data_IF_712815600646
#
_entry.id   IF_712815600646
#
_cell.length_a   1.000
_cell.length_b   1.000
_cell.length_c   1.000
_cell.angle_alpha   90.00
_cell.angle_beta   90.00
_cell.angle_gamma   90.00
#
_symmetry.space_group_name_H-M   'P 1'
#
loop_
_entity.id
_entity.type
_entity.pdbx_description
1 polymer ?
#
# COMPACT_ATOMS: atom_id res chain seq x y z
N UNK A 1 -45.45 40.28 20.38
CA UNK A 1 -45.69 39.48 21.83
C UNK A 1 -46.70 39.42 22.20
N UNK A 2 -47.79 37.94 22.65
CA UNK A 2 -47.26 37.61 23.79
C UNK A 2 -47.25 35.94 23.51
N UNK A 3 -46.23 35.16 23.87
CA UNK A 3 -45.69 34.16 23.95
C UNK A 3 -47.09 32.93 24.80
N UNK A 4 -47.34 32.05 23.70
CA UNK A 4 -48.16 31.11 24.33
C UNK A 4 -47.19 29.70 24.36
N UNK A 5 -46.58 29.21 25.51
CA UNK A 5 -45.58 27.99 25.53
C UNK A 5 -46.68 26.51 25.20
N UNK A 6 -46.59 26.15 24.48
CA UNK A 6 -46.90 24.39 24.50
C UNK A 6 -46.08 23.54 24.90
N UNK A 7 -45.84 22.75 26.26
CA UNK A 7 -45.38 21.67 26.43
C UNK A 7 -46.09 20.59 26.31
N UNK A 8 -44.98 20.39 25.02
CA UNK A 8 -45.88 18.73 24.81
C UNK A 8 -44.79 17.37 25.50
N UNK A 9 -46.18 16.55 26.55
CA UNK A 9 -45.48 15.63 27.47
C UNK A 9 -45.49 14.79 26.31
N UNK A 10 -43.75 14.30 26.42
CA UNK A 10 -43.02 13.15 26.02
C UNK A 10 -43.45 11.65 26.63
N UNK A 11 -44.42 11.31 26.55
CA UNK A 11 -45.01 9.84 26.99
C UNK A 11 -43.47 8.80 26.24
N UNK A 12 -42.62 8.42 26.81
CA UNK A 12 -42.26 6.97 26.42
C UNK A 12 -43.05 6.01 26.21
N UNK A 13 -42.70 5.21 24.76
CA UNK A 13 -43.61 3.86 24.92
C UNK A 13 -42.61 2.76 25.86
N UNK A 14 -43.04 1.49 26.15
CA UNK A 14 -42.67 0.54 26.55
C UNK A 14 -41.57 -0.52 25.79
N UNK A 15 -40.51 -0.80 25.27
CA UNK A 15 -40.40 -1.38 25.27
C UNK A 15 -40.51 -2.95 25.16
N UNK A 16 -41.04 -2.94 24.91
CA UNK A 16 -41.31 -5.28 25.13
C UNK A 16 -40.59 -5.62 24.23
N UNK A 17 -39.73 -6.43 24.41
CA UNK A 17 -38.50 -7.49 23.13
C UNK A 17 -39.66 -8.46 23.28
N UNK A 18 -39.39 -9.04 21.71
CA UNK A 18 -40.52 -9.65 21.14
C UNK A 18 -39.94 -11.30 21.63
N UNK A 19 -40.73 -12.10 22.02
CA UNK A 19 -40.58 -13.16 22.53
C UNK A 19 -40.27 -14.06 21.54
N UNK A 20 -39.12 -14.74 20.38
CA UNK A 20 -38.96 -15.96 19.98
C UNK A 20 -37.01 -16.59 19.94
N UNK A 21 -36.97 -16.81 21.03
CA UNK A 21 -36.05 -17.66 21.45
C UNK A 21 -35.95 -19.24 22.50
N UNK A 22 -36.77 -20.06 22.43
CA UNK A 22 -37.14 -20.71 23.70
C UNK A 22 -37.67 -21.92 22.66
N UNK A 23 -36.71 -23.23 22.67
CA UNK A 23 -36.50 -24.33 22.54
C UNK A 23 -34.97 -24.66 22.23
N UNK A 24 -34.23 -25.83 22.57
CA UNK A 24 -34.81 -26.78 23.42
C UNK A 24 -33.33 -27.43 24.20
N UNK A 25 -34.02 -27.67 25.71
CA UNK A 25 -33.63 -28.99 26.21
C UNK A 25 -33.74 -30.16 25.81
N UNK A 26 -32.52 -30.53 25.83
CA UNK A 26 -32.52 -32.10 25.94
C UNK A 26 -31.97 -33.06 27.16
N UNK A 27 -32.95 -33.18 27.89
CA UNK A 27 -33.13 -33.97 28.88
C UNK A 27 -31.65 -35.13 29.50
N UNK A 28 -31.69 -35.23 30.90
CA UNK A 28 -31.35 -36.04 31.87
C UNK A 28 -31.75 -35.98 33.37
N UNK A 29 -32.38 -36.78 33.59
CA UNK A 29 -33.21 -37.25 35.18
C UNK A 29 -31.64 -37.89 36.16
N UNK A 30 -32.05 -37.93 37.16
CA UNK A 30 -32.23 -38.16 38.27
C UNK A 30 -31.51 -37.48 39.71
N UNK A 31 -32.99 -38.03 40.53
CA UNK A 31 -32.33 -38.65 42.26
C UNK A 31 -31.93 -37.15 42.90
N UNK A 32 -33.19 -36.97 43.71
CA UNK A 32 -33.17 -36.68 45.33
C UNK A 32 -32.48 -35.38 46.14
N UNK A 33 -32.67 -34.80 46.41
CA UNK A 33 -32.37 -34.40 47.33
C UNK A 33 -32.14 -32.29 47.85
N UNK A 34 -33.10 -31.83 48.40
CA UNK A 34 -32.89 -30.31 49.08
C UNK A 34 -32.78 -29.09 48.23
N UNK A 35 -33.61 -27.97 48.56
CA UNK A 35 -33.97 -26.55 48.05
C UNK A 35 -32.80 -25.67 47.49
N UNK A 36 -32.43 -25.56 45.68
CA UNK A 36 -31.70 -25.25 45.30
C UNK A 36 -32.41 -24.85 43.81
N UNK A 37 -33.37 -24.66 43.77
CA UNK A 37 -33.98 -23.95 42.27
C UNK A 37 -32.92 -22.27 41.77
N UNK A 38 -32.65 -22.12 41.20
CA UNK A 38 -32.46 -21.32 39.73
C UNK A 38 -32.41 -19.63 40.51
N UNK A 39 -30.92 -19.08 41.86
CA UNK A 39 -30.50 -17.67 41.70
C UNK A 39 -30.42 -17.15 39.83
N UNK A 40 -31.55 -16.18 39.63
CA UNK A 40 -31.30 -15.40 38.84
C UNK A 40 -30.01 -14.66 38.94
N UNK A 41 -29.63 -14.33 37.66
CA UNK A 41 -28.28 -13.41 37.72
C UNK A 41 -28.34 -11.97 38.85
N UNK A 42 -29.42 -11.65 38.85
CA UNK A 42 -29.66 -10.42 39.92
C UNK A 42 -29.73 -10.74 41.14
N UNK A 43 -29.67 -11.93 41.26
CA UNK A 43 -29.37 -12.52 42.87
C UNK A 43 -28.19 -12.88 43.04
N UNK A 44 -27.59 -13.19 42.32
CA UNK A 44 -26.09 -13.50 42.15
C UNK A 44 -25.09 -12.47 42.31
N UNK A 45 -25.36 -11.29 41.89
CA UNK A 45 -25.35 -9.75 41.81
C UNK A 45 -25.19 -9.26 43.28
N UNK A 46 -26.74 -9.30 43.23
CA UNK A 46 -27.13 -8.94 44.89
C UNK A 46 -26.22 -9.73 46.10
N UNK A 47 -26.61 -10.86 45.35
CA UNK A 47 -25.32 -11.88 46.46
C UNK A 47 -24.13 -11.40 46.32
N UNK A 48 -22.36 -10.83 45.80
CA UNK A 48 -21.69 -10.27 45.46
C UNK A 48 -21.47 -9.39 46.26
N UNK A 49 -22.63 -8.50 46.04
CA UNK A 49 -22.81 -6.90 46.81
C UNK A 49 -22.89 -6.98 48.34
N UNK A 50 -23.58 -8.20 48.53
CA UNK A 50 -23.50 -7.90 50.32
C UNK A 50 -22.12 -9.37 50.67
N UNK A 51 -22.04 -9.90 50.15
CA UNK A 51 -20.72 -10.89 50.53
C UNK A 51 -19.36 -9.88 50.70
N UNK A 52 -19.15 -9.05 49.88
CA UNK A 52 -18.07 -7.86 49.79
C UNK A 52 -18.40 -7.04 50.60
N UNK A 53 -19.22 -6.88 52.02
CA UNK A 53 -19.54 -5.86 52.74
C UNK A 53 -19.39 -6.88 54.20
N UNK A 54 -19.65 -8.21 54.32
CA UNK A 54 -19.35 -8.50 55.63
C UNK A 54 -18.33 -9.79 55.66
N UNK A 55 -16.60 -9.18 56.18
CA UNK A 55 -15.70 -9.87 56.55
C UNK A 55 -14.66 -8.61 57.00
N UNK A 56 -14.91 -8.63 58.45
CA UNK A 56 -13.95 -7.67 59.28
C UNK A 56 -12.40 -8.01 59.34
N UNK A 57 -12.33 -6.46 59.46
CA UNK A 57 -10.71 -6.02 60.12
C UNK A 57 -9.41 -6.30 59.43
N UNK A 58 -9.33 -5.33 58.54
CA UNK A 58 -7.61 -4.84 58.26
C UNK A 58 -7.28 -3.86 57.09
N UNK A 59 -7.89 -2.52 56.91
CA UNK A 59 -6.97 -1.59 55.71
C UNK A 59 -8.32 -1.15 54.93
N UNK A 60 -8.56 0.28 55.24
CA UNK A 60 -9.21 0.86 54.59
C UNK A 60 -8.98 0.63 52.76
N UNK A 61 -9.49 0.00 51.79
CA UNK A 61 -9.49 -0.11 50.69
C UNK A 61 -10.23 0.50 49.54
N UNK A 62 -9.82 2.45 49.64
CA UNK A 62 -10.62 3.60 49.02
C UNK A 62 -10.91 2.66 47.71
N UNK A 63 -11.90 3.20 47.12
CA UNK A 63 -12.58 2.98 46.08
C UNK A 63 -11.82 3.32 44.70
N UNK A 64 -10.46 2.34 43.74
CA UNK A 64 -10.04 3.12 42.78
C UNK A 64 -10.52 3.91 41.97
N UNK A 65 -10.94 5.15 41.96
CA UNK A 65 -10.67 6.30 40.84
C UNK A 65 -9.33 6.27 40.12
N UNK A 66 -9.53 6.00 38.87
CA UNK A 66 -8.27 5.98 38.02
C UNK A 66 -8.15 7.56 37.91
N UNK A 67 -7.12 8.24 38.58
CA UNK A 67 -6.62 9.21 38.73
C UNK A 67 -5.60 9.65 37.80
N UNK A 68 -5.39 10.36 36.77
CA UNK A 68 -4.18 10.57 35.90
C UNK A 68 -3.13 11.12 36.49
N UNK A 69 -2.19 10.07 36.34
CA UNK A 69 -0.66 10.35 37.05
C UNK A 69 -0.57 11.58 36.47
N UNK A 70 0.22 12.37 37.35
CA UNK A 70 0.88 13.94 37.19
C UNK A 70 2.02 14.08 37.69
N UNK A 71 2.74 14.59 36.66
CA UNK A 71 4.45 14.83 37.30
C UNK A 71 4.81 15.61 38.32
N UNK A 72 5.81 14.89 39.23
CA UNK A 72 6.21 15.41 40.41
C UNK A 72 5.81 16.73 40.96
N UNK A 73 6.92 17.42 40.41
CA UNK A 73 7.04 18.77 40.29
C UNK A 73 5.48 19.50 40.77
N UNK A 74 4.04 19.24 39.94
CA UNK A 74 2.79 19.71 39.96
C UNK A 74 2.13 19.39 41.42
N UNK A 75 2.36 17.94 41.86
CA UNK A 75 1.75 16.94 43.08
C UNK A 75 2.51 17.75 43.82
N UNK A 76 4.02 18.53 44.53
CA UNK A 76 4.18 19.32 45.65
C UNK A 76 3.24 20.58 45.89
N UNK A 77 3.07 21.28 44.54
CA UNK A 77 2.24 22.30 44.38
C UNK A 77 0.78 22.09 44.64
N UNK A 78 0.21 21.05 44.52
CA UNK A 78 -1.18 20.78 44.89
C UNK A 78 -1.62 19.88 45.94
N UNK A 79 -0.32 19.45 46.90
CA UNK A 79 -0.68 18.88 48.22
C UNK A 79 -0.95 17.35 47.70
N UNK A 80 -0.79 16.97 46.27
CA UNK A 80 -1.65 15.47 46.25
C UNK A 80 -0.65 14.57 46.76
N UNK A 81 -0.70 13.35 47.86
CA UNK A 81 -0.04 12.50 48.37
C UNK A 81 0.36 11.52 47.54
N UNK A 82 1.75 11.07 47.72
CA UNK A 82 2.58 10.32 46.66
C UNK A 82 1.73 9.40 46.37
N UNK A 83 1.69 8.65 45.00
CA UNK A 83 1.44 7.33 44.84
C UNK A 83 1.90 5.83 45.41
N UNK A 84 1.23 5.37 46.16
CA UNK A 84 2.03 4.02 46.71
C UNK A 84 2.56 3.38 45.77
N UNK A 85 3.98 2.73 46.20
CA UNK A 85 4.67 2.00 44.76
C UNK A 85 3.50 0.61 44.19
N UNK A 86 3.72 0.36 42.98
CA UNK A 86 2.57 -1.05 42.71
C UNK A 86 3.13 -2.03 43.60
N UNK A 87 1.67 -3.20 43.87
CA UNK A 87 1.83 -4.08 45.09
C UNK A 87 2.78 -5.15 44.20
N UNK A 88 3.65 -5.99 45.11
CA UNK A 88 4.12 -6.76 43.92
C UNK A 88 3.51 -7.74 43.35
N UNK A 89 4.28 -7.78 42.39
CA UNK A 89 3.03 -9.61 41.37
C UNK A 89 3.00 -10.85 42.15
N UNK A 90 1.83 -11.17 42.19
CA UNK A 90 1.58 -12.07 43.15
C UNK A 90 2.66 -13.54 42.72
N UNK A 91 2.57 -14.13 43.61
CA UNK A 91 3.42 -15.33 43.31
C UNK A 91 2.46 -16.10 43.33
N UNK A 92 3.40 -17.08 42.35
CA UNK A 92 2.43 -18.41 41.25
C UNK A 92 1.94 -19.22 42.71
N UNK A 93 0.53 -19.26 42.74
CA UNK A 93 0.21 -20.09 43.18
C UNK A 93 0.86 -21.91 43.23
N UNK A 94 1.77 -21.80 44.09
CA UNK A 94 2.05 -23.55 44.15
C UNK A 94 1.42 -24.67 45.03
N UNK A 95 0.93 -25.53 44.61
CA UNK A 95 -0.21 -26.34 45.66
C UNK A 95 0.83 -26.59 47.03
N UNK A 96 -0.02 -27.72 47.32
CA UNK A 96 0.36 -27.95 48.91
C UNK A 96 1.47 -29.20 48.39
N UNK A 97 3.33 -28.98 48.22
CA UNK A 97 3.98 -29.86 47.89
C UNK A 97 5.10 -29.22 46.67
N UNK A 98 4.38 -28.72 46.10
CA UNK A 98 6.02 -27.86 44.97
C UNK A 98 4.86 -28.21 43.63
N UNK A 99 4.09 -28.93 43.85
CA UNK A 99 3.78 -29.15 42.33
C UNK A 99 2.94 -28.03 41.65
N UNK A 100 2.74 -27.69 40.37
CA UNK A 100 1.64 -26.67 39.62
C UNK A 100 0.67 -27.43 39.77
N UNK A 101 -0.06 -26.13 39.86
CA UNK A 101 -1.64 -26.40 39.81
C UNK A 101 -2.22 -26.69 38.51
N UNK A 102 -3.09 -27.81 38.14
CA UNK A 102 -3.59 -28.59 36.79
C UNK A 102 -3.66 -27.32 35.90
N UNK A 103 -3.77 -27.30 34.51
CA UNK A 103 -4.03 -26.07 34.03
C UNK A 103 -5.52 -26.16 33.70
N UNK A 104 -5.96 -24.87 33.96
CA UNK A 104 -7.70 -24.58 33.53
C UNK A 104 -7.90 -24.75 32.67
N UNK A 105 -9.46 -25.19 32.45
CA UNK A 105 -10.05 -26.01 31.05
C UNK A 105 -9.54 -25.02 29.75
N UNK A 106 -9.32 -26.25 29.10
CA UNK A 106 -8.74 -25.86 27.84
C UNK A 106 -9.50 -24.64 27.26
N UNK A 107 -9.50 -23.46 26.59
CA UNK A 107 -10.67 -22.39 25.74
C UNK A 107 -11.42 -23.61 24.63
N UNK A 108 -12.75 -22.51 24.58
CA UNK A 108 -13.96 -22.99 23.76
C UNK A 108 -13.44 -23.55 22.64
N UNK A 109 -14.09 -24.96 22.07
CA UNK A 109 -13.52 -24.37 20.49
C UNK A 109 -13.45 -24.14 19.91
N UNK A 110 -14.71 -23.05 19.64
CA UNK A 110 -15.22 -21.76 19.51
C UNK A 110 -13.95 -20.92 19.01
N UNK A 111 -12.88 -20.77 19.82
CA UNK A 111 -11.82 -19.52 20.08
C UNK A 111 -10.96 -20.24 18.65
N UNK A 112 -11.02 -21.61 19.07
CA UNK A 112 -9.45 -22.33 17.83
C UNK A 112 -10.14 -22.76 16.51
N UNK A 113 -11.59 -22.46 16.16
CA UNK A 113 -11.65 -22.92 14.81
C UNK A 113 -11.79 -21.90 13.87
N UNK A 114 -10.99 -20.80 14.27
CA UNK A 114 -10.65 -19.69 13.61
C UNK A 114 -9.23 -19.73 13.04
N UNK A 115 -8.74 -19.86 13.80
CA UNK A 115 -7.35 -19.77 13.80
C UNK A 115 -6.62 -21.07 12.57
N UNK A 116 -6.79 -21.67 12.48
CA UNK A 116 -5.81 -23.06 11.97
C UNK A 116 -6.40 -23.21 10.53
N UNK A 117 -6.89 -22.55 10.07
CA UNK A 117 -7.53 -21.81 9.14
C UNK A 117 -6.34 -20.98 8.53
N UNK A 118 -5.99 -19.83 9.56
CA UNK A 118 -5.65 -18.83 8.92
C UNK A 118 -4.39 -19.20 8.86
N UNK A 119 -3.51 -19.73 9.86
CA UNK A 119 -2.20 -20.23 9.89
C UNK A 119 -1.28 -21.15 8.87
N UNK A 120 -2.27 -21.99 8.23
CA UNK A 120 -2.07 -22.88 7.49
C UNK A 120 -2.29 -21.78 5.82
N UNK A 121 -3.46 -21.15 5.77
CA UNK A 121 -3.11 -19.97 4.75
C UNK A 121 -2.02 -18.80 4.62
N UNK A 122 -1.69 -18.60 6.15
CA UNK A 122 -0.56 -17.55 6.11
C UNK A 122 1.13 -18.42 6.07
N UNK A 123 1.28 -19.38 5.84
CA UNK A 123 2.22 -20.50 5.68
C UNK A 123 2.09 -20.82 4.06
N UNK A 124 1.10 -20.66 3.57
CA UNK A 124 0.90 -21.21 1.78
C UNK A 124 0.90 -19.87 1.05
N UNK A 125 0.40 -18.48 1.55
CA UNK A 125 0.19 -17.60 0.48
C UNK A 125 1.56 -17.43 0.92
N UNK A 126 2.33 -17.44 2.34
CA UNK A 126 3.99 -16.80 2.12
C UNK A 126 4.84 -17.64 1.19
N UNK A 127 4.26 -19.00 1.35
CA UNK A 127 5.08 -19.93 0.22
C UNK A 127 4.59 -19.84 -1.27
N UNK A 128 3.62 -19.31 -1.60
CA UNK A 128 2.59 -19.32 -2.56
C UNK A 128 2.85 -17.24 -3.20
N UNK A 129 2.51 -16.88 -2.41
CA UNK A 129 2.64 -15.42 -3.04
C UNK A 129 4.24 -14.64 -2.35
N UNK A 130 4.39 -14.79 -1.39
CA UNK A 130 5.84 -14.30 -1.29
C UNK A 130 7.52 -14.97 -1.43
N UNK A 131 7.15 -16.02 -2.81
CA UNK A 131 7.98 -16.71 -3.58
C UNK A 131 7.92 -16.95 -4.84
N UNK A 132 7.44 -15.26 -5.64
CA UNK A 132 8.54 -15.42 -6.52
C UNK A 132 9.67 -15.66 -6.42
N UNK A 133 10.01 -17.02 -6.64
CA UNK A 133 11.84 -17.66 -6.53
C UNK A 133 12.56 -16.83 -7.75
N UNK A 134 12.82 -15.87 -7.41
CA UNK A 134 13.56 -15.19 -7.56
C UNK A 134 14.10 -14.04 -8.78
N UNK A 135 12.98 -13.23 -8.04
CA UNK A 135 12.09 -11.52 -7.91
C UNK A 135 11.83 -11.18 -6.87
N UNK A 136 12.71 -10.37 -7.22
CA UNK A 136 12.94 -9.15 -5.30
C UNK A 136 12.22 -8.13 -5.52
N UNK A 137 11.20 -8.50 -4.77
CA UNK A 137 10.32 -7.09 -4.74
C UNK A 137 11.06 -6.27 -4.03
N UNK A 138 11.01 -5.25 -4.59
CA UNK A 138 11.88 -3.72 -3.93
C UNK A 138 11.15 -2.63 -3.55
N UNK A 139 10.55 -2.10 -2.40
CA UNK A 139 9.73 -1.14 -2.02
C UNK A 139 10.52 0.28 -2.51
N UNK A 140 10.24 1.38 -2.71
CA UNK A 140 10.72 2.31 -3.54
C UNK A 140 11.15 3.06 -2.08
N UNK A 141 12.46 3.98 -2.09
CA UNK A 141 13.23 4.45 -1.19
C UNK A 141 12.63 5.70 -0.43
N UNK A 142 12.38 5.96 1.31
CA UNK A 142 11.99 6.89 1.59
C UNK A 142 9.92 6.25 2.44
N UNK A 143 10.07 5.10 1.63
CA UNK A 143 8.83 4.39 2.61
C UNK A 143 9.02 3.63 3.77
N UNK A 144 8.28 4.15 4.54
CA UNK A 144 8.17 3.67 6.31
C UNK A 144 7.24 2.28 5.93
N UNK A 145 7.73 1.19 5.69
CA UNK A 145 6.85 0.27 6.10
C UNK A 145 6.77 0.00 7.49
N UNK A 146 5.79 -1.10 8.06
CA UNK A 146 5.86 -1.67 9.46
C UNK A 146 7.40 -2.52 9.80
N UNK A 147 7.94 -2.72 10.96
CA UNK A 147 9.23 -3.34 11.06
C UNK A 147 8.38 -4.98 11.07
N UNK A 148 9.53 -5.54 10.03
CA UNK A 148 8.57 -6.54 10.16
C UNK A 148 8.35 -7.96 11.14
N UNK A 149 7.22 -8.29 11.76
CA UNK A 149 6.52 -8.79 13.00
C UNK A 149 6.43 -7.69 14.12
N UNK A 150 6.32 -6.81 13.74
CA UNK A 150 5.51 -5.71 14.30
C UNK A 150 3.83 -5.82 14.32
N UNK A 151 3.19 -5.44 15.58
CA UNK A 151 1.84 -5.99 15.73
C UNK A 151 1.15 -5.39 14.43
N UNK A 152 1.55 -4.42 13.79
CA UNK A 152 0.84 -3.69 12.56
C UNK A 152 1.43 -4.33 11.19
N UNK A 153 2.74 -4.91 11.33
CA UNK A 153 2.87 -5.88 10.10
C UNK A 153 1.71 -7.28 10.14
N UNK A 154 1.74 -7.30 11.17
CA UNK A 154 0.95 -8.95 11.28
C UNK A 154 -0.21 -8.76 10.90
N UNK A 155 -0.85 -7.50 11.78
CA UNK A 155 -2.36 -6.84 11.75
C UNK A 155 -2.69 -6.91 9.93
N UNK A 156 -1.45 -6.36 9.15
CA UNK A 156 -1.72 -5.89 8.02
C UNK A 156 -2.00 -7.04 7.15
N UNK A 157 -0.99 -7.43 7.00
CA UNK A 157 -0.75 -9.18 6.51
C UNK A 157 -2.00 -9.78 6.61
N UNK A 158 -2.70 -9.98 8.06
CA UNK A 158 -3.56 -10.54 8.22
C UNK A 158 -4.71 -10.05 7.64
N UNK A 159 -4.85 -8.48 7.50
CA UNK A 159 -6.18 -8.34 7.06
C UNK A 159 -6.42 -8.19 5.60
N UNK A 160 -4.75 -8.39 4.76
CA UNK A 160 -4.81 -8.26 3.20
C UNK A 160 -5.23 -9.95 2.56
N UNK A 161 -5.03 -10.81 3.66
CA UNK A 161 -5.32 -12.04 3.43
C UNK A 161 -6.97 -12.32 2.86
N UNK A 162 -7.41 -11.57 3.77
CA UNK A 162 -9.04 -11.36 3.90
C UNK A 162 -9.68 -10.37 3.31
N UNK A 163 -9.31 -9.66 2.28
CA UNK A 163 -9.24 -8.61 2.12
C UNK A 163 -10.79 -8.24 1.20
N UNK A 164 -11.13 -9.24 0.53
CA UNK A 164 -12.48 -9.03 -0.37
C UNK A 164 -13.39 -8.91 0.85
N UNK A 165 -13.54 -9.51 1.98
CA UNK A 165 -14.03 -9.54 2.99
C UNK A 165 -13.99 -8.25 3.96
N UNK A 166 -12.64 -7.52 4.19
CA UNK A 166 -12.54 -6.71 4.82
C UNK A 166 -12.68 -5.33 4.27
N UNK A 167 -12.52 -5.27 2.12
CA UNK A 167 -13.12 -4.31 1.83
C UNK A 167 -14.55 -4.05 2.21
N UNK A 168 -15.28 -4.63 2.61
CA UNK A 168 -16.77 -4.78 2.07
C UNK A 168 -17.43 -4.56 3.24
N UNK A 169 -16.81 -5.11 4.10
CA UNK A 169 -17.23 -4.81 5.91
C UNK A 169 -16.36 -3.78 6.28
N UNK A 170 -15.46 -3.19 5.95
CA UNK A 170 -15.20 -1.86 6.55
C UNK A 170 -14.84 -0.83 5.34
N UNK A 171 -15.84 -0.99 4.33
CA UNK A 171 -16.20 -0.17 3.67
C UNK A 171 -16.21 1.01 3.97
N UNK A 172 -16.76 1.73 5.13
CA UNK A 172 -16.98 3.32 5.31
C UNK A 172 -15.60 3.66 6.27
N UNK A 173 -15.02 2.94 7.23
CA UNK A 173 -13.60 2.96 7.71
C UNK A 173 -12.43 2.92 7.22
N UNK A 174 -12.52 2.76 5.79
CA UNK A 174 -10.93 2.51 5.06
C UNK A 174 -10.15 3.75 4.76
N UNK A 175 -11.36 4.96 4.36
CA UNK A 175 -10.53 6.57 3.88
C UNK A 175 -10.72 7.17 5.67
N UNK A 176 -11.26 6.85 6.30
CA UNK A 176 -10.47 7.36 8.03
C UNK A 176 -9.81 7.24 8.28
N UNK A 177 -8.96 6.00 7.75
CA UNK A 177 -7.41 5.30 8.27
C UNK A 177 -6.39 6.24 8.27
N UNK A 178 -5.58 6.64 9.04
CA UNK A 178 -4.90 7.17 8.77
C UNK A 178 -3.30 7.03 7.29
N UNK A 179 -3.08 8.25 6.85
CA UNK A 179 -2.65 8.04 5.46
C UNK A 179 -0.94 7.05 5.53
N UNK A 180 -0.31 7.01 6.78
CA UNK A 180 0.95 5.99 6.60
C UNK A 180 0.17 4.70 6.62
N UNK A 181 -1.23 4.39 7.27
CA UNK A 181 -1.43 2.72 7.38
C UNK A 181 -2.26 2.58 6.20
N UNK A 182 -2.90 3.55 5.33
CA UNK A 182 -3.03 3.33 3.91
C UNK A 182 -2.73 3.12 2.62
N UNK A 183 -1.30 3.72 2.93
CA UNK A 183 -0.21 3.12 1.88
C UNK A 183 0.36 2.03 2.72
N UNK A 184 0.75 2.40 3.61
CA UNK A 184 0.52 0.33 3.61
C UNK A 184 0.15 -0.43 3.65
N UNK A 185 -1.24 -0.05 4.00
CA UNK A 185 -2.20 -1.39 2.95
C UNK A 185 -2.18 -1.34 1.74
N UNK A 186 -2.00 -0.19 0.65
CA UNK A 186 -2.10 -0.81 -0.61
C UNK A 186 -0.37 -1.60 -1.09
N UNK A 187 0.74 -1.13 -0.50
CA UNK A 187 1.78 -1.51 -0.48
C UNK A 187 1.55 -3.61 -0.03
N UNK A 188 1.01 -3.93 1.06
CA UNK A 188 0.37 -5.12 1.06
C UNK A 188 0.05 -5.27 0.39
N UNK A 189 -1.46 -5.15 -0.11
CA UNK A 189 -2.49 -5.38 -1.32
C UNK A 189 -1.12 -5.41 -2.62
N UNK A 190 -0.25 -4.95 -2.81
CA UNK A 190 0.62 -5.25 -4.15
C UNK A 190 1.18 -6.54 -3.68
N UNK A 191 1.89 -6.57 -2.49
CA UNK A 191 2.73 -7.44 -2.12
C UNK A 191 2.11 -9.04 -1.82
N UNK A 192 0.94 -8.87 -1.37
CA UNK A 192 0.15 -10.81 -0.97
C UNK A 192 -1.13 -10.88 -1.39
N UNK A 193 -1.64 -10.37 -2.63
CA UNK A 193 -2.79 -10.60 -3.56
C UNK A 193 -2.01 -11.02 -4.52
N UNK A 194 -3.16 -11.70 -5.01
CA UNK A 194 -2.15 -12.30 -6.95
C UNK A 194 -2.31 -11.56 -7.72
N UNK A 195 -3.73 -10.77 -7.86
CA UNK A 195 -3.87 -9.78 -8.62
C UNK A 195 -3.71 -8.16 -8.80
N UNK A 196 -2.64 -8.14 -7.71
CA UNK A 196 -2.08 -6.75 -7.36
C UNK A 196 -3.65 -5.90 -6.86
N UNK A 197 -3.31 -4.82 -6.72
CA UNK A 197 -3.97 -3.56 -5.91
C UNK A 197 -5.54 -3.36 -7.32
N UNK A 198 -6.81 -3.30 -6.97
CA UNK A 198 -7.63 -2.97 -8.18
C UNK A 198 -8.31 -1.72 -8.37
N UNK A 199 -8.98 -1.23 -9.15
CA UNK A 199 -9.38 0.30 -9.32
C UNK A 199 -10.15 -0.26 -7.90
N UNK A 200 -11.11 -0.85 -7.78
CA UNK A 200 -12.52 -0.73 -6.55
C UNK A 200 -11.39 -0.55 -5.22
N UNK A 201 -10.05 -1.09 -5.23
CA UNK A 201 -9.35 -1.00 -4.09
C UNK A 201 -9.05 0.43 -3.44
N UNK A 202 -8.14 1.14 -4.86
CA UNK A 202 -7.99 2.59 -4.72
C UNK A 202 -9.08 3.23 -4.39
N UNK A 203 -10.21 3.22 -5.20
CA UNK A 203 -11.42 4.27 -4.41
C UNK A 203 -11.82 3.58 -2.79
N UNK A 204 -12.19 2.69 -2.87
CA UNK A 204 -12.14 2.28 -1.42
C UNK A 204 -11.43 2.96 -0.33
N UNK A 205 -10.02 3.12 -0.87
CA UNK A 205 -8.96 3.95 0.36
C UNK A 205 -8.95 5.44 0.18
N UNK A 206 -8.80 5.67 -1.07
CA UNK A 206 -8.37 7.22 -1.83
C UNK A 206 -10.18 7.86 -1.91
N UNK A 207 -11.26 7.34 -1.64
CA UNK A 207 -12.16 8.06 -1.91
C UNK A 207 -13.21 7.90 -0.88
N UNK A 208 -13.87 8.96 -0.29
CA UNK A 208 -14.88 8.83 0.99
C UNK A 208 -16.02 7.94 0.30
N UNK A 209 -16.93 6.83 1.25
CA UNK A 209 -18.02 6.15 0.54
C UNK A 209 -19.33 7.02 -0.58
N UNK A 210 -19.84 6.75 -1.48
CA UNK A 210 -20.88 7.36 -2.24
C UNK A 210 -22.10 7.27 -1.30
N UNK A 211 -22.07 6.66 -0.42
CA UNK A 211 -23.65 6.31 0.47
C UNK A 211 -23.60 7.62 1.61
N UNK A 212 -22.29 8.53 1.90
CA UNK A 212 -22.48 9.06 2.77
C UNK A 212 -22.39 10.83 2.03
N UNK A 213 -23.24 11.85 1.93
CA UNK A 213 -23.00 12.59 1.08
C UNK A 213 -22.12 13.83 2.01
N UNK A 214 -22.27 14.19 3.39
CA UNK A 214 -21.46 14.56 4.89
C UNK A 214 -19.78 14.91 4.28
N UNK A 215 -19.49 13.82 3.30
CA UNK A 215 -18.27 13.81 3.03
C UNK A 215 -17.82 14.34 1.82
N UNK A 216 -18.73 14.83 0.73
CA UNK A 216 -18.70 15.28 -0.61
C UNK A 216 -19.07 16.79 -0.18
N UNK A 217 -19.85 17.28 0.74
CA UNK A 217 -20.60 18.40 0.89
C UNK A 217 -19.67 19.14 1.77
N UNK A 218 -18.49 18.61 2.38
CA UNK A 218 -17.52 19.02 3.48
C UNK A 218 -15.80 19.68 2.90
N UNK A 219 -15.69 20.25 2.54
CA UNK A 219 -14.46 21.03 2.37
C UNK A 219 -13.15 20.95 2.79
N UNK A 220 -12.83 20.26 3.88
CA UNK A 220 -12.05 19.73 4.68
C UNK A 220 -12.22 18.14 4.85
N UNK A 221 -13.02 17.33 4.41
CA UNK A 221 -13.30 16.09 4.08
C UNK A 221 -12.92 15.62 2.59
N UNK A 222 -12.96 16.95 1.89
CA UNK A 222 -12.27 16.60 0.16
C UNK A 222 -11.33 15.74 -0.01
N UNK A 223 -11.34 14.56 -1.12
CA UNK A 223 -10.19 13.70 -1.43
C UNK A 223 -8.74 14.06 -1.14
N UNK A 224 -8.62 15.45 -1.92
CA UNK A 224 -7.93 16.61 -1.96
C UNK A 224 -6.81 16.90 -0.93
N UNK A 225 -8.32 16.87 0.31
CA UNK A 225 -7.19 17.73 1.62
C UNK A 225 -7.06 16.49 2.04
N UNK A 226 -7.68 15.52 2.32
CA UNK A 226 -7.60 14.21 3.12
C UNK A 226 -5.99 13.56 2.67
N UNK A 227 -6.18 13.72 1.35
CA UNK A 227 -5.28 12.98 1.20
C UNK A 227 -3.41 13.73 0.56
N UNK A 228 -3.76 15.10 1.35
CA UNK A 228 -2.20 16.00 0.79
C UNK A 228 -1.45 15.44 1.27
N UNK A 229 -1.33 14.62 2.94
CA UNK A 229 -0.02 13.68 3.35
C UNK A 229 0.17 12.77 1.97
N UNK A 230 -0.34 12.49 1.02
CA UNK A 230 -0.24 11.02 0.06
C UNK A 230 1.00 10.94 -0.63
N UNK A 231 2.17 10.52 -0.45
CA UNK A 231 3.33 10.84 -0.91
C UNK A 231 3.22 9.35 -1.88
N UNK A 232 2.79 8.46 -1.46
CA UNK A 232 3.64 6.98 -2.37
C UNK A 232 2.36 6.49 -2.59
N UNK A 233 2.22 5.99 -3.93
CA UNK A 233 1.50 4.97 -4.19
C UNK A 233 2.08 3.75 -4.96
N UNK A 234 2.04 2.90 -4.49
CA UNK A 234 2.81 1.33 -5.21
C UNK A 234 1.86 0.27 -5.56
N UNK A 235 2.01 0.45 -6.73
CA UNK A 235 0.90 -0.70 -7.74
C UNK A 235 1.23 -1.84 -8.26
N UNK A 236 3.08 -2.13 -7.60
CA UNK A 236 3.54 -3.49 -8.25
C UNK A 236 2.91 -4.36 -8.81
N UNK A 237 2.88 -5.07 -9.88
CA UNK A 237 2.08 -6.48 -10.60
C UNK A 237 0.80 -5.73 -10.73
N UNK A 238 0.20 -4.18 -10.38
CA UNK A 238 -1.18 -4.64 -10.69
C UNK A 238 -1.69 -3.63 -12.48
N UNK A 239 -0.74 -3.16 -12.66
CA UNK A 239 -0.85 -2.42 -14.06
C UNK A 239 -0.69 -3.31 -14.93
N UNK A 240 -2.08 -3.67 -15.77
CA UNK A 240 -2.56 -4.40 -16.93
C UNK A 240 -2.47 -5.63 -16.71
N UNK A 241 -3.31 -5.85 -15.25
CA UNK A 241 -3.86 -6.80 -14.78
C UNK A 241 -5.10 -6.74 -13.92
N UNK A 242 -4.72 -5.87 -13.15
CA UNK A 242 -5.89 -5.78 -12.26
C UNK A 242 -6.39 -3.77 -12.40
N UNK A 243 -5.68 -3.17 -12.83
CA UNK A 243 -5.87 -1.59 -13.26
C UNK A 243 -5.08 -1.08 -14.72
N UNK A 244 -5.98 -0.80 -15.63
CA UNK A 244 -5.60 0.27 -16.85
C UNK A 244 -4.99 1.67 -16.08
N UNK A 245 -3.95 1.61 -17.20
CA UNK A 245 -3.33 3.18 -16.63
C UNK A 245 -4.17 4.02 -16.97
N UNK A 246 -5.06 3.88 -17.96
CA UNK A 246 -6.27 5.13 -18.81
C UNK A 246 -7.52 5.04 -17.43
N UNK A 247 -7.50 4.03 -16.92
CA UNK A 247 -8.50 4.19 -15.58
C UNK A 247 -7.94 4.79 -14.34
N UNK A 248 -6.87 4.69 -14.39
CA UNK A 248 -5.58 5.02 -13.05
C UNK A 248 -5.88 6.91 -13.15
N UNK A 249 -5.44 6.77 -14.19
CA UNK A 249 -5.52 8.65 -15.07
C UNK A 249 -6.78 9.05 -15.04
N UNK A 250 -7.64 8.76 -15.31
CA UNK A 250 -9.36 9.15 -14.60
C UNK A 250 -9.46 8.95 -13.49
N UNK A 251 -9.15 8.58 -12.49
CA UNK A 251 -9.35 8.17 -11.07
C UNK A 251 -8.41 9.44 -10.26
N UNK A 252 -7.31 9.37 -10.76
CA UNK A 252 -6.57 10.17 -10.16
C UNK A 252 -6.35 11.51 -10.10
N UNK A 253 -7.19 11.85 -11.58
CA UNK A 253 -7.01 13.22 -12.24
C UNK A 253 -8.86 13.13 -13.08
N UNK A 254 -9.64 13.10 -12.32
CA UNK A 254 -10.97 13.45 -12.83
C UNK A 254 -11.02 14.31 -13.88
N UNK A 255 -11.57 14.08 -14.70
CA UNK A 255 -11.89 15.72 -16.05
C UNK A 255 -13.06 16.53 -15.40
N UNK A 256 -12.84 17.58 -14.83
CA UNK A 256 -13.57 18.96 -14.73
C UNK A 256 -15.31 18.47 -15.39
N UNK A 257 -15.85 18.11 -14.23
CA UNK A 257 -17.81 17.67 -14.66
C UNK A 257 -17.99 19.13 -14.55
N UNK A 258 -18.64 19.44 -15.29
CA UNK A 258 -19.28 21.14 -15.91
C UNK A 258 -18.30 22.33 -15.67
N UNK A 259 -18.35 23.09 -16.33
CA UNK A 259 -18.39 24.71 -16.34
C UNK A 259 -19.01 25.36 -16.07
N UNK A 260 -19.27 25.94 -14.85
CA UNK A 260 -20.48 26.60 -14.03
C UNK A 260 -20.27 28.13 -15.12
N UNK A 261 -21.87 28.05 -15.17
CA UNK A 261 -21.66 28.84 -16.34
C UNK A 261 -21.58 30.81 -15.47
N UNK A 262 -21.03 31.28 -16.40
CA UNK A 262 -19.95 32.26 -15.26
C UNK A 262 -21.51 33.83 -15.89
N UNK A 263 -22.32 33.21 -15.41
CA UNK A 263 -23.51 34.76 -15.40
C UNK A 263 -23.93 35.27 -14.40
N UNK A 264 -23.63 34.45 -13.51
CA UNK A 264 -24.83 35.00 -11.95
C UNK A 264 -24.03 35.40 -10.73
N UNK A 265 -22.44 35.87 -10.72
CA UNK A 265 -21.79 36.29 -9.27
C UNK A 265 -21.11 37.02 -9.52
N UNK A 266 -21.50 38.89 -9.58
CA UNK A 266 -20.37 39.69 -10.14
C UNK A 266 -20.23 40.43 -8.57
N UNK A 267 -20.49 39.46 -7.36
CA UNK A 267 -20.01 40.15 -6.00
C UNK A 267 -19.39 39.50 -4.81
N UNK A 268 -18.65 38.21 -5.15
CA UNK A 268 -17.85 37.38 -4.53
C UNK A 268 -16.06 38.03 -4.80
N UNK A 269 -14.82 38.70 -3.98
CA UNK A 269 -13.83 38.49 -4.40
C UNK A 269 -14.07 36.88 -3.85
N UNK A 270 -12.90 36.50 -4.65
CA UNK A 270 -12.09 35.34 -3.95
C UNK A 270 -12.37 34.05 -4.39
N UNK A 271 -12.92 34.01 -5.85
CA UNK A 271 -13.39 32.43 -6.45
C UNK A 271 -12.57 31.94 -7.80
N UNK A 272 -11.06 32.62 -7.61
CA UNK A 272 -10.08 32.04 -8.46
C UNK A 272 -9.32 30.90 -8.18
N UNK A 273 -9.81 29.82 -7.71
CA UNK A 273 -9.27 27.85 -7.52
C UNK A 273 -10.54 27.36 -8.06
N UNK A 274 -11.30 27.30 -8.88
CA UNK A 274 -12.12 25.90 -9.03
C UNK A 274 -12.19 25.48 -10.28
N UNK A 275 -11.13 26.22 -11.06
CA UNK A 275 -10.75 25.50 -12.68
C UNK A 275 -9.91 24.37 -12.83
N UNK A 276 -9.21 24.19 -11.70
CA UNK A 276 -7.59 23.47 -12.12
C UNK A 276 -8.38 21.54 -11.79
N UNK A 277 -8.15 20.57 -12.51
CA UNK A 277 -8.78 19.52 -12.04
C UNK A 277 -8.28 18.90 -10.64
N UNK A 278 -8.55 19.17 -9.48
CA UNK A 278 -7.87 18.59 -8.39
C UNK A 278 -7.96 17.35 -8.78
N UNK A 279 -6.46 16.80 -8.34
CA UNK A 279 -5.80 15.45 -8.28
C UNK A 279 -6.31 15.09 -6.74
N UNK A 280 -6.53 13.39 -6.54
CA UNK A 280 -6.71 13.33 -5.63
C UNK A 280 -5.65 13.06 -4.84
N UNK A 281 -4.35 12.83 -5.11
CA UNK A 281 -3.32 13.05 -4.53
C UNK A 281 -2.21 14.08 -4.94
N UNK A 282 -2.51 15.09 -4.22
CA UNK A 282 -2.08 16.52 -5.18
C UNK A 282 -0.37 16.34 -4.76
N UNK A 283 -0.66 15.79 -3.72
CA UNK A 283 1.60 15.62 -3.46
C UNK A 283 2.17 14.48 -3.57
N UNK A 284 1.82 13.45 -4.62
CA UNK A 284 2.33 12.59 -5.01
C UNK A 284 3.69 12.53 -5.71
N UNK A 285 4.58 11.72 -4.75
CA UNK A 285 6.19 11.58 -5.30
C UNK A 285 6.89 10.36 -5.45
N UNK A 286 6.21 9.49 -5.16
CA UNK A 286 6.49 8.18 -5.27
C UNK A 286 5.47 7.44 -6.01
N UNK A 287 5.95 6.90 -6.92
CA UNK A 287 4.70 5.68 -7.46
C UNK A 287 5.54 4.58 -8.29
N UNK A 288 5.31 3.43 -7.95
CA UNK A 288 6.44 2.09 -8.30
C UNK A 288 4.68 1.66 -9.53
N UNK A 289 5.07 1.69 -10.74
CA UNK A 289 4.38 0.81 -11.88
C UNK A 289 5.04 -0.33 -12.23
N UNK A 290 5.62 -0.83 -11.24
CA UNK A 290 6.69 -2.41 -11.64
C UNK A 290 5.67 -3.45 -12.14
N UNK A 291 5.83 -4.37 -12.76
CA UNK A 291 5.35 -5.04 -13.48
C UNK A 291 5.89 -6.37 -13.03
N UNK A 292 4.79 -7.20 -12.73
CA UNK A 292 4.90 -8.72 -12.55
C UNK A 292 5.78 -9.78 -13.70
N UNK A 293 6.79 -10.09 -13.99
CA UNK A 293 7.65 -10.94 -14.90
C UNK A 293 6.79 -12.19 -15.24
N UNK A 294 6.14 -12.75 -14.70
CA UNK A 294 5.39 -13.89 -14.88
C UNK A 294 3.88 -13.56 -16.02
N UNK A 295 3.91 -12.59 -15.56
CA UNK A 295 2.41 -11.75 -16.61
C UNK A 295 3.16 -11.03 -17.66
N UNK A 296 2.63 -11.50 -18.84
CA UNK A 296 2.84 -10.38 -20.09
C UNK A 296 1.70 -10.06 -20.41
N UNK A 297 2.04 -8.40 -19.60
CA UNK A 297 0.21 -7.12 -19.81
C UNK A 297 0.52 -6.48 -20.99
N UNK A 298 -0.57 -6.48 -21.54
CA UNK A 298 -0.37 -5.49 -22.55
C UNK A 298 -0.67 -4.10 -22.51
N UNK A 299 0.56 -3.10 -21.87
CA UNK A 299 0.55 -1.99 -21.61
C UNK A 299 1.29 -1.11 -22.85
N UNK A 300 0.70 0.30 -22.52
CA UNK A 300 1.36 1.29 -23.92
C UNK A 300 1.72 2.74 -23.27
N UNK A 301 3.19 2.16 -23.78
CA UNK A 301 3.98 3.39 -23.35
C UNK A 301 3.18 5.19 -23.83
N UNK A 302 2.33 5.20 -24.77
CA UNK A 302 1.78 6.46 -25.04
C UNK A 302 0.56 6.64 -24.47
N UNK A 303 0.32 5.36 -23.57
CA UNK A 303 -0.67 5.98 -22.13
C UNK A 303 0.26 5.80 -21.16
N UNK A 304 1.61 5.99 -20.65
CA UNK A 304 2.24 6.45 -19.98
C UNK A 304 2.91 7.61 -19.95
N UNK A 305 3.21 8.06 -21.03
CA UNK A 305 3.76 9.56 -21.32
C UNK A 305 2.64 10.50 -21.33
N UNK A 306 1.35 10.25 -21.77
CA UNK A 306 0.18 10.93 -21.25
C UNK A 306 0.00 11.03 -19.68
N UNK A 307 -0.22 9.75 -19.32
CA UNK A 307 0.10 10.09 -17.50
C UNK A 307 1.17 10.66 -16.61
N UNK A 308 1.89 10.38 -17.31
CA UNK A 308 2.99 11.38 -16.66
C UNK A 308 3.06 12.40 -16.83
N UNK A 309 2.44 13.11 -17.90
CA UNK A 309 2.29 14.79 -18.05
C UNK A 309 1.65 15.32 -16.62
N UNK A 310 0.56 14.39 -16.15
CA UNK A 310 0.03 14.57 -15.18
C UNK A 310 0.75 15.27 -13.53
N UNK A 311 1.99 14.42 -13.85
CA UNK A 311 2.71 13.88 -12.54
C UNK A 311 4.27 14.68 -12.51
N UNK A 312 4.01 16.19 -12.73
CA UNK A 312 5.41 17.08 -12.71
C UNK A 312 6.06 16.97 -11.30
N UNK A 313 5.76 16.60 -10.24
CA UNK A 313 6.35 16.35 -8.95
C UNK A 313 6.67 15.50 -8.52
N UNK A 314 6.36 14.35 -9.22
CA UNK A 314 6.69 12.74 -9.67
C UNK A 314 8.72 12.83 -8.71
N UNK A 315 9.01 12.21 -8.20
CA UNK A 315 10.53 12.38 -7.55
C UNK A 315 11.18 11.10 -7.74
N UNK A 316 10.48 9.25 -7.72
CA UNK A 316 10.45 8.60 -7.69
C UNK A 316 9.58 7.65 -8.20
N UNK A 317 10.12 6.88 -9.23
CA UNK A 317 8.93 6.03 -9.95
C UNK A 317 10.18 4.67 -10.28
N UNK A 318 9.33 3.42 -10.39
CA UNK A 318 9.40 2.40 -10.66
C UNK A 318 9.21 1.61 -11.79
N UNK A 319 10.23 1.46 -13.11
CA UNK A 319 9.56 0.47 -14.49
C UNK A 319 9.74 -0.64 -14.64
N UNK A 320 10.11 -1.22 -13.36
CA UNK A 320 10.59 -2.43 -13.02
C UNK A 320 9.81 -3.43 -14.17
N UNK A 321 10.09 -4.04 -15.36
CA UNK A 321 10.64 -5.31 -15.94
C UNK A 321 9.31 -4.72 -17.04
N UNK A 322 9.21 -3.43 -17.46
CA UNK A 322 8.29 -2.58 -18.56
C UNK A 322 9.45 -3.08 -19.76
N UNK A 323 8.02 -3.51 -21.16
CA UNK A 323 8.84 -4.12 -22.00
C UNK A 323 9.62 -3.14 -22.42
N UNK A 324 10.11 -3.41 -23.78
CA UNK A 324 10.41 -2.20 -24.59
C UNK A 324 9.82 -0.94 -25.08
N UNK A 325 10.45 0.23 -24.65
CA UNK A 325 9.80 1.51 -25.48
C UNK A 325 9.13 1.63 -27.11
N UNK A 326 8.00 1.39 -27.23
CA UNK A 326 7.37 1.80 -28.29
C UNK A 326 5.99 1.98 -28.26
N UNK A 327 6.07 3.00 -29.09
CA UNK A 327 4.49 3.53 -29.58
C UNK A 327 3.64 2.72 -30.54
N UNK A 328 4.26 1.96 -31.27
CA UNK A 328 3.56 0.83 -32.37
C UNK A 328 3.78 -0.54 -31.84
N UNK A 329 3.72 -1.07 -30.62
CA UNK A 329 4.25 -2.29 -30.38
C UNK A 329 3.44 -3.49 -31.09
N UNK A 330 2.29 -3.24 -31.95
CA UNK A 330 1.22 -4.30 -32.46
C UNK A 330 1.82 -4.46 -33.95
N UNK A 331 2.99 -3.37 -34.40
CA UNK A 331 2.98 -2.98 -35.61
C UNK A 331 4.27 -3.64 -35.98
N UNK A 332 5.26 -3.80 -35.19
CA UNK A 332 6.39 -4.55 -35.12
C UNK A 332 6.55 -5.70 -36.74
N UNK A 333 5.93 -6.32 -36.19
CA UNK A 333 5.76 -7.19 -38.20
C UNK A 333 4.66 -6.37 -39.30
N UNK A 334 4.33 -5.29 -38.83
CA UNK A 334 3.53 -4.74 -40.37
C UNK A 334 4.30 -4.28 -41.13
N UNK A 335 4.23 -4.64 -42.31
CA UNK A 335 4.94 -3.59 -43.12
C UNK A 335 3.69 -2.63 -44.49
N UNK A 336 4.30 -1.78 -45.12
CA UNK A 336 3.57 -0.66 -45.61
C UNK A 336 4.47 -0.59 -47.20
N UNK A 337 3.54 -0.85 -48.68
CA UNK A 337 4.74 -0.92 -49.78
C UNK A 337 4.09 0.98 -49.78
N UNK A 338 5.12 1.48 -49.73
CA UNK A 338 5.72 3.36 -50.35
C UNK A 338 4.61 3.45 -51.59
N UNK A 339 3.71 4.16 -52.11
CA UNK A 339 3.41 4.36 -52.80
C UNK A 339 3.95 5.23 -53.90
N UNK A 340 5.55 5.52 -53.14
CA UNK A 340 5.87 7.04 -54.18
C UNK A 340 7.39 6.36 -54.49
N UNK A 341 7.72 4.98 -53.57
CA UNK A 341 9.07 4.20 -54.16
C UNK A 341 8.68 2.93 -54.09
N UNK A 342 7.79 2.49 -54.34
CA UNK A 342 7.40 0.68 -54.50
C UNK A 342 7.87 -0.10 -53.51
N UNK A 343 8.53 0.49 -52.48
CA UNK A 343 9.46 -0.30 -51.61
C UNK A 343 8.85 -0.50 -50.17
N UNK A 344 8.67 -1.63 -49.59
CA UNK A 344 8.31 -2.52 -48.46
C UNK A 344 8.56 -1.37 -47.49
N UNK A 345 8.28 -0.51 -46.59
CA UNK A 345 8.74 0.09 -44.84
C UNK A 345 7.82 -0.33 -44.18
N UNK A 346 8.64 -0.45 -43.09
CA UNK A 346 8.09 -0.93 -41.91
C UNK A 346 6.87 -0.44 -41.38
N UNK A 347 5.83 -0.48 -40.59
CA UNK A 347 4.68 0.86 -40.52
C UNK A 347 5.25 1.41 -39.25
N UNK A 348 5.50 0.45 -38.56
CA UNK A 348 6.41 1.26 -37.09
C UNK A 348 7.20 2.17 -37.29
N UNK A 349 7.90 1.85 -38.49
CA UNK A 349 9.64 2.10 -38.89
C UNK A 349 10.87 1.68 -38.00
N UNK A 350 10.25 0.97 -37.41
CA UNK A 350 11.77 0.05 -36.27
C UNK A 350 10.64 -1.52 -36.84
N UNK A 351 11.69 -2.53 -36.96
CA UNK A 351 11.18 -3.89 -37.40
C UNK A 351 11.83 -4.84 -36.24
N UNK A 352 11.02 -6.14 -36.28
CA UNK A 352 11.23 -6.79 -34.88
C UNK A 352 13.00 -7.41 -34.81
N UNK A 353 14.07 -7.03 -36.02
CA UNK A 353 14.78 -6.93 -35.80
C UNK A 353 16.20 -6.30 -35.42
N UNK A 354 15.46 -4.91 -35.77
CA UNK A 354 15.99 -3.57 -36.07
C UNK A 354 17.23 -3.10 -34.94
N UNK A 355 16.54 -3.71 -33.23
CA UNK A 355 17.84 -3.88 -32.69
C UNK A 355 18.46 -4.42 -32.34
N UNK A 356 18.65 -6.35 -32.77
CA UNK A 356 19.16 -6.79 -32.59
C UNK A 356 20.67 -7.18 -33.84
N UNK A 357 19.75 -6.42 -34.79
CA UNK A 357 20.65 -6.65 -36.14
C UNK A 357 21.64 -5.53 -36.59
N UNK A 358 20.78 -4.51 -36.42
CA UNK A 358 21.12 -3.20 -36.99
C UNK A 358 20.99 -2.71 -35.53
N UNK A 359 20.70 -2.57 -34.46
CA UNK A 359 21.42 -1.28 -33.39
C UNK A 359 20.68 -0.25 -33.35
N UNK A 360 19.10 -0.01 -34.40
CA UNK A 360 18.88 0.86 -34.07
C UNK A 360 17.80 1.41 -33.24
N UNK A 361 18.38 2.23 -32.67
CA UNK A 361 17.21 2.39 -31.06
C UNK A 361 16.83 3.34 -31.16
N UNK A 362 16.10 4.09 -32.42
CA UNK A 362 15.77 5.55 -32.78
C UNK A 362 14.32 5.85 -31.64
N UNK A 363 13.49 5.18 -31.86
CA UNK A 363 11.87 5.13 -31.26
C UNK A 363 12.05 5.14 -30.13
N UNK A 364 12.86 4.30 -29.49
CA UNK A 364 13.10 4.11 -27.72
C UNK A 364 13.77 5.14 -27.27
N UNK A 365 14.65 5.60 -27.84
CA UNK A 365 15.59 7.01 -27.48
C UNK A 365 14.45 8.06 -27.23
N UNK A 366 13.75 7.96 -28.79
CA UNK A 366 12.55 9.30 -28.68
C UNK A 366 11.39 9.28 -27.83
N UNK A 367 11.04 8.15 -27.37
CA UNK A 367 9.89 7.50 -26.03
C UNK A 367 10.72 7.76 -25.11
N UNK A 368 11.95 7.62 -24.92
CA UNK A 368 12.52 7.51 -23.47
C UNK A 368 12.92 9.49 -22.78
N UNK A 369 13.07 9.99 -24.38
CA UNK A 369 13.38 11.56 -24.29
C UNK A 369 12.02 12.14 -24.04
N UNK A 370 10.97 11.72 -24.61
CA UNK A 370 9.86 12.20 -24.12
C UNK A 370 9.31 12.31 -22.48
N UNK A 371 9.60 10.94 -22.35
CA UNK A 371 9.28 10.79 -20.96
C UNK A 371 10.20 11.33 -20.12
N UNK A 372 11.66 12.14 -20.38
CA UNK A 372 12.81 12.62 -19.42
C UNK A 372 11.81 13.95 -19.00
N UNK A 373 11.06 14.55 -20.51
CA UNK A 373 11.01 16.18 -20.63
C UNK A 373 10.15 16.08 -19.64
N UNK A 374 8.78 15.06 -19.41
CA UNK A 374 7.49 14.63 -18.29
C UNK A 374 7.86 14.89 -17.09
N UNK A 375 9.29 13.88 -16.82
CA UNK A 375 9.33 13.87 -15.58
C UNK A 375 10.69 14.17 -14.76
N UNK A 376 11.04 15.68 -15.28
CA UNK A 376 12.10 16.45 -15.28
C UNK A 376 12.23 16.82 -14.00
N UNK A 377 11.33 15.93 -12.83
CA UNK A 377 11.78 16.24 -11.42
C UNK A 377 12.58 15.18 -10.99
N UNK A 378 12.56 13.85 -11.64
CA UNK A 378 13.00 12.86 -10.97
C UNK A 378 14.22 12.41 -10.59
N UNK A 379 14.55 11.86 -9.49
CA UNK A 379 15.80 11.72 -8.74
C UNK A 379 15.87 10.53 -8.81
N UNK A 380 14.96 9.57 -8.62
CA UNK A 380 14.92 7.89 -8.47
C UNK A 380 14.14 7.31 -9.43
N UNK A 381 15.02 6.66 -10.08
CA UNK A 381 13.97 5.73 -11.45
C UNK A 381 14.75 4.31 -11.22
N UNK A 382 13.67 3.35 -11.34
CA UNK A 382 14.40 2.00 -11.32
C UNK A 382 13.74 0.71 -12.46
N UNK A 383 14.46 0.50 -12.82
CA UNK A 383 14.56 -0.78 -14.03
C UNK A 383 14.99 -1.51 -14.51
N UNK A 384 14.98 -2.54 -13.03
CA UNK A 384 15.01 -3.83 -12.82
C UNK A 384 14.59 -4.45 -13.85
N UNK A 385 15.37 -5.55 -14.16
CA UNK A 385 14.51 -6.43 -15.13
C UNK A 385 14.09 -5.84 -16.84
N UNK A 386 14.66 -4.84 -17.12
CA UNK A 386 14.67 -4.13 -18.25
C UNK A 386 15.76 -4.17 -19.41
N UNK A 387 16.70 -5.23 -19.56
CA UNK A 387 17.65 -5.36 -19.33
C UNK A 387 18.11 -5.48 -20.91
N UNK A 388 16.75 -5.72 -21.78
CA UNK A 388 16.71 -6.17 -23.13
C UNK A 388 16.82 -5.15 -24.06
N UNK A 389 16.71 -3.32 -23.05
CA UNK A 389 16.52 -1.91 -23.92
C UNK A 389 16.98 -1.30 -23.08
N UNK A 390 18.41 -1.65 -22.26
CA UNK A 390 19.18 -0.56 -21.47
C UNK A 390 20.17 -0.25 -22.76
N UNK A 391 20.63 -0.70 -23.92
CA UNK A 391 21.15 0.10 -24.87
C UNK A 391 20.50 1.32 -25.38
N UNK A 392 18.80 1.71 -25.82
CA UNK A 392 18.33 2.69 -25.75
C UNK A 392 18.29 4.39 -24.72
N UNK A 393 19.48 3.54 -23.50
CA UNK A 393 19.63 4.55 -22.78
C UNK A 393 21.39 5.69 -22.68
N UNK A 394 22.07 5.26 -23.83
CA UNK A 394 23.08 5.44 -24.36
C UNK A 394 23.37 5.85 -25.79
N UNK A 395 22.40 5.00 -26.43
CA UNK A 395 22.29 5.21 -27.83
C UNK A 395 21.86 6.68 -28.47
N UNK A 396 22.09 7.23 -29.62
CA UNK A 396 21.51 8.79 -30.28
C UNK A 396 20.56 7.78 -31.30
N UNK A 397 19.42 8.74 -31.38
CA UNK A 397 18.41 8.50 -32.54
C UNK A 397 18.88 9.89 -33.36
N UNK A 398 20.05 9.18 -34.26
CA UNK A 398 20.64 10.33 -35.72
C UNK A 398 21.47 11.16 -34.67
N UNK A 399 21.63 12.35 -35.37
CA UNK A 399 22.53 13.83 -35.31
C UNK A 399 22.16 14.48 -34.32
N UNK A 400 23.17 13.90 -32.46
CA UNK A 400 22.72 14.48 -31.19
C UNK A 400 21.46 14.41 -30.36
N UNK A 401 20.46 13.49 -30.60
CA UNK A 401 19.49 13.16 -30.15
C UNK A 401 19.84 11.97 -28.94
N UNK A 402 20.00 11.95 -28.23
CA UNK A 402 19.91 11.27 -26.86
C UNK A 402 18.75 11.53 -25.72
N UNK A 403 19.25 10.24 -24.89
CA UNK A 403 18.00 11.13 -23.64
C UNK A 403 18.92 11.84 -22.76
N UNK A 404 18.28 12.70 -22.60
CA UNK A 404 18.85 13.54 -21.83
C UNK A 404 19.31 13.50 -20.26
N UNK A 405 20.58 13.18 -20.10
CA UNK A 405 20.68 12.77 -18.96
C UNK A 405 21.86 14.35 -18.31
N UNK A 406 21.56 15.56 -18.54
CA UNK A 406 22.38 16.69 -18.24
C UNK A 406 21.40 17.50 -17.93
N UNK A 407 19.99 17.78 -18.82
CA UNK A 407 19.22 18.43 -18.25
C UNK A 407 17.60 17.67 -17.74
N UNK A 408 16.86 17.32 -18.48
CA UNK A 408 15.68 16.59 -17.74
C UNK A 408 15.31 15.74 -16.71
N UNK A 409 16.42 14.53 -16.86
CA UNK A 409 17.16 13.72 -16.00
C UNK A 409 18.36 13.91 -15.52
N UNK A 410 18.84 15.23 -15.27
CA UNK A 410 20.04 15.74 -14.40
C UNK A 410 19.50 15.71 -12.87
N UNK A 411 18.91 15.53 -12.38
CA UNK A 411 18.53 14.99 -11.34
C UNK A 411 18.45 13.74 -10.41
N UNK A 412 18.31 12.91 -11.70
CA UNK A 412 18.51 11.05 -11.07
C UNK A 412 20.20 10.99 -10.37
N UNK A 413 19.44 10.98 -9.33
CA UNK A 413 20.91 10.56 -8.58
C UNK A 413 21.18 8.96 -8.13
N UNK A 414 19.42 8.44 -8.48
CA UNK A 414 19.83 7.23 -8.03
C UNK A 414 19.28 6.03 -9.60
N UNK A 415 19.90 5.12 -9.98
CA UNK A 415 18.81 4.32 -11.03
C UNK A 415 19.33 3.00 -10.63
N UNK A 416 18.42 2.26 -10.36
CA UNK A 416 18.33 0.39 -10.02
C UNK A 416 18.16 0.20 -11.60
N UNK A 417 19.19 -1.21 -11.63
CA UNK A 417 19.79 -1.50 -12.98
C UNK A 417 19.56 -3.09 -12.69
N UNK A 418 18.72 -3.81 -11.56
CA UNK A 418 19.19 -5.44 -11.43
C UNK A 418 18.49 -6.03 -12.77
N UNK A 419 19.37 -7.53 -13.07
CA UNK A 419 18.72 -8.34 -14.10
C UNK A 419 17.19 -9.05 -13.78
N UNK A 420 16.72 -8.32 -12.86
CA UNK A 420 15.40 -8.73 -12.01
C UNK A 420 15.37 -10.42 -11.86
N UNK A 421 16.15 -11.16 -11.92
CA UNK A 421 16.14 -12.84 -11.69
C UNK A 421 17.31 -12.83 -11.27
N UNK A 422 17.26 -13.86 -9.69
CA UNK A 422 18.23 -14.74 -9.52
C UNK A 422 19.77 -15.70 -10.00
N UNK A 423 20.88 -15.54 -10.70
CA UNK A 423 21.58 -16.41 -10.78
C UNK A 423 21.08 -18.27 -10.41
N UNK A 424 20.31 -19.27 -10.81
CA UNK A 424 21.06 -20.17 -10.12
C UNK A 424 22.11 -21.40 -10.20
N UNK A 425 22.58 -21.88 -9.23
CA UNK A 425 24.03 -22.56 -9.30
C UNK A 425 24.02 -23.07 -10.69
N UNK A 426 23.23 -23.99 -10.86
CA UNK A 426 22.84 -25.10 -11.79
C UNK A 426 22.27 -24.35 -13.19
N UNK A 427 22.55 -22.72 -13.75
CA UNK A 427 22.39 -21.78 -14.33
C UNK A 427 23.33 -22.60 -16.03
N UNK A 428 22.26 -22.21 -16.79
CA UNK A 428 23.30 -22.61 -18.07
C UNK A 428 23.84 -21.81 -18.96
N UNK A 429 25.61 -22.00 -19.08
CA UNK A 429 26.79 -21.24 -19.72
C UNK A 429 25.90 -20.02 -20.48
N UNK A 430 24.77 -20.53 -21.08
CA UNK A 430 24.04 -19.02 -22.15
C UNK A 430 23.74 -18.01 -20.82
N UNK A 431 22.92 -18.95 -20.17
CA UNK A 431 21.83 -17.68 -19.06
C UNK A 431 23.02 -17.05 -18.42
N UNK A 432 24.11 -17.35 -18.04
CA UNK A 432 25.03 -16.64 -17.11
C UNK A 432 25.32 -15.98 -17.99
N UNK A 433 25.89 -15.82 -18.98
CA UNK A 433 26.32 -14.98 -20.10
C UNK A 433 25.31 -13.65 -20.43
N UNK A 434 24.10 -14.19 -20.75
CA UNK A 434 22.87 -12.92 -20.48
C UNK A 434 23.21 -11.98 -19.57
N UNK A 435 23.09 -12.87 -18.37
CA UNK A 435 22.95 -12.13 -16.69
C UNK A 435 24.03 -11.53 -16.64
N UNK A 436 25.76 -11.64 -16.86
CA UNK A 436 26.26 -10.45 -17.27
C UNK A 436 26.44 -9.77 -17.87
N UNK A 437 26.41 -9.76 -18.99
CA UNK A 437 25.93 -8.51 -20.47
C UNK A 437 24.98 -8.03 -19.95
N UNK A 438 24.06 -8.46 -18.77
CA UNK A 438 23.05 -7.19 -19.07
C UNK A 438 24.07 -6.06 -17.77
N UNK A 439 24.39 -6.59 -16.59
CA UNK A 439 25.13 -6.46 -15.56
C UNK A 439 26.39 -5.24 -16.33
N UNK A 440 26.87 -5.79 -17.32
CA UNK A 440 27.86 -4.96 -18.09
C UNK A 440 27.37 -3.89 -18.93
N UNK A 441 26.25 -3.71 -19.45
CA UNK A 441 25.55 -2.95 -19.97
C UNK A 441 24.99 -2.00 -18.89
N UNK A 442 25.03 -2.49 -17.68
CA UNK A 442 24.74 -1.04 -16.54
C UNK A 442 26.29 -0.27 -16.22
N UNK A 443 27.33 -1.34 -16.37
CA UNK A 443 28.74 -0.55 -16.45
C UNK A 443 28.91 0.55 -17.38
N UNK A 444 28.64 0.12 -18.75
CA UNK A 444 28.50 1.07 -19.70
C UNK A 444 27.66 2.57 -19.20
N UNK A 445 26.35 2.04 -19.17
CA UNK A 445 25.93 3.45 -19.23
C UNK A 445 26.29 3.96 -17.61
N UNK A 446 26.54 3.62 -16.71
CA UNK A 446 27.41 4.83 -15.81
C UNK A 446 28.42 5.55 -16.29
N UNK A 447 29.30 5.15 -16.82
CA UNK A 447 30.09 5.75 -17.92
C UNK A 447 29.94 6.65 -18.93
N UNK A 448 28.78 6.55 -19.45
CA UNK A 448 28.42 7.08 -20.15
C UNK A 448 27.45 8.62 -19.65
N UNK A 449 26.73 8.32 -18.76
CA UNK A 449 25.82 9.17 -17.80
C UNK A 449 26.90 10.12 -17.54
N UNK A 450 28.40 9.51 -17.02
CA UNK A 450 28.88 10.27 -15.72
C UNK A 450 30.07 11.13 -16.71
N UNK A 451 30.46 10.40 -18.13
CA UNK A 451 30.97 11.22 -18.98
C UNK A 451 30.23 12.94 -19.97
N UNK A 452 28.50 12.30 -20.07
CA UNK A 452 27.70 13.19 -20.74
C UNK A 452 27.77 14.30 -19.63
N UNK A 453 27.19 14.16 -18.18
CA UNK A 453 26.90 14.95 -17.09
C UNK A 453 28.34 15.74 -16.92
N UNK A 454 29.69 15.19 -17.05
CA UNK A 454 30.77 16.38 -17.21
C UNK A 454 31.10 17.25 -16.14
N UNK A 455 29.96 17.07 -14.88
CA UNK A 455 30.40 17.46 -13.44
C UNK A 455 29.22 18.33 -13.29
N UNK A 456 28.15 18.59 -14.49
CA UNK A 456 26.76 19.32 -14.22
C UNK A 456 25.90 18.08 -14.00
N UNK A 457 25.02 18.64 -12.97
CA UNK A 457 23.50 17.96 -12.59
C UNK A 457 24.40 16.98 -10.90
N UNK A 458 23.17 16.43 -10.63
CA UNK A 458 24.31 15.59 -9.40
C UNK A 458 24.33 14.09 -9.61
N UNK A 459 25.23 13.91 -8.52
CA UNK A 459 25.85 12.99 -8.64
C UNK A 459 25.07 11.47 -9.04
N UNK A 460 25.60 10.60 -9.61
CA UNK A 460 24.67 9.44 -9.96
C UNK A 460 24.72 8.03 -9.35
N UNK A 461 24.43 7.67 -8.60
CA UNK A 461 24.56 5.64 -8.33
C UNK A 461 24.16 4.93 -8.92
N UNK A 462 24.58 4.24 -9.72
CA UNK A 462 23.99 2.85 -10.68
C UNK A 462 24.08 1.93 -9.63
N UNK A 463 22.73 1.36 -9.12
CA UNK A 463 22.62 -0.25 -8.40
C UNK A 463 22.33 -1.08 -9.05
N UNK A 464 23.32 -2.44 -8.83
CA UNK A 464 23.33 -3.50 -9.52
C UNK A 464 24.00 -4.66 -8.61
N UNK A 465 24.09 -5.40 -10.19
CA UNK A 465 24.67 -6.97 -8.79
C UNK A 465 25.81 -6.40 -8.99
N UNK A 466 26.84 -6.21 -8.07
CA UNK A 466 28.28 -6.71 -7.51
C UNK A 466 28.89 -7.90 -8.18
N UNK A 467 29.54 -7.91 -9.16
CA UNK A 467 30.52 -8.92 -9.24
C UNK A 467 31.12 -9.36 -8.30
N UNK A 468 31.62 -10.49 -7.49
CA UNK A 468 32.26 -11.08 -6.51
C UNK A 468 33.25 -11.37 -7.28
N UNK A 469 34.70 -10.21 -7.24
CA UNK A 469 35.83 -10.86 -7.57
C UNK A 469 36.39 -12.43 -6.99
N UNK A 470 37.14 -12.73 -7.78
CA UNK A 470 37.39 -14.35 -7.35
C UNK A 470 37.98 -14.35 -6.35
N UNK A 471 37.35 -14.91 -5.72
CA UNK A 471 37.72 -14.71 -4.18
C UNK A 471 36.80 -14.50 -2.96
N UNK A 472 35.42 -13.96 -3.05
CA UNK A 472 34.54 -13.71 -2.27
C UNK A 472 33.31 -15.20 -1.95
N UNK A 473 34.14 -16.32 -1.04
CA UNK A 473 33.18 -17.05 -0.52
C UNK A 473 32.16 -15.89 0.16
N UNK A 474 30.85 -16.30 -0.64
CA UNK A 474 29.27 -16.67 -0.02
C UNK A 474 29.28 -16.94 1.06
N UNK A 475 28.57 -15.80 2.17
CA UNK A 475 27.46 -16.03 3.34
C UNK A 475 26.32 -16.56 3.57
N UNK A 476 26.82 -17.35 4.46
CA UNK A 476 25.21 -18.58 4.61
C UNK A 476 24.19 -17.83 4.71
#
# INVERSE_FOLDING_TARGET
MPKKRHQNRYSKPQSTAPALLSSSAARRDDGQGDAAQTRGVNELLAGLRRTGLSGSNGGQQALNTIQPSVPPAIRQILQIPETPPPPPRRPVRVGRGGARLPAGPAPPRSWLSGPERAGHALRQSATKYGAAKGYGHRSLPGVSLPGRGSLIDMVLRRFVLDWEWQRTYCQYHLYELPTHLRVSLLIYLAMYTSEGVSLRDLQAVLLPPPDVPEYWEDPDLAPSTVNDDFHCLDLTGSIGRSIKLRELSTLLFPPNLEPIDPQDSWDTPDQFSKDVPRSIVPNLTHLSLALDPASSPAISWRQLLSFATHLPGLTHLSLAFWPEPSLTPNAKLATVISPHTGGTLQYGGTGPYSHSLDGNWEEQVLVLRRLSKSLYGLEYLDLTGCGEWYPALWSSAGEGDTVDWTGAWGKISTLEMYPGYTLKDDAEDAERARYWEMVDCTQQLERHIRASRAGKGRFITIETVKRSGPGGTSPS
#
